data_IF_877281169872
#
_entry.id   IF_877281169872
#
_cell.length_a   1.000
_cell.length_b   1.000
_cell.length_c   1.000
_cell.angle_alpha   90.00
_cell.angle_beta   90.00
_cell.angle_gamma   90.00
#
_symmetry.space_group_name_H-M   'P 1'
#
loop_
_entity.id
_entity.type
_entity.pdbx_description
1 polymer ?
#
# COMPACT_ATOMS: atom_id res chain seq x y z
N UNK A 1 14.50 16.52 8.92
CA UNK A 1 13.67 15.44 9.03
C UNK A 1 13.35 14.53 9.70
N UNK A 2 12.64 14.31 10.86
CA UNK A 2 12.82 13.33 11.45
C UNK A 2 11.46 12.41 10.41
N UNK A 3 12.78 11.21 9.75
CA UNK A 3 11.97 10.50 8.80
C UNK A 3 11.17 9.59 9.88
N UNK A 4 9.72 9.29 8.97
CA UNK A 4 8.62 9.13 9.69
C UNK A 4 9.17 7.31 10.21
N UNK A 5 9.79 6.73 11.28
CA UNK A 5 10.13 5.20 11.26
C UNK A 5 10.76 4.48 9.76
N UNK A 6 12.06 5.05 9.15
CA UNK A 6 11.96 4.26 8.35
C UNK A 6 11.96 3.61 6.90
N UNK A 7 12.43 2.39 6.21
CA UNK A 7 12.01 1.94 5.02
C UNK A 7 12.39 2.55 3.77
N UNK A 8 13.53 4.42 4.09
CA UNK A 8 13.74 4.89 2.80
C UNK A 8 14.79 4.61 1.62
N UNK A 9 15.23 3.00 1.78
CA UNK A 9 15.81 2.47 1.00
C UNK A 9 14.72 1.81 0.00
N UNK A 10 15.41 2.48 -1.18
CA UNK A 10 14.10 2.09 -2.42
C UNK A 10 15.31 1.54 -3.61
N UNK A 11 14.52 0.38 -4.58
CA UNK A 11 15.31 -0.13 -5.52
C UNK A 11 14.11 -0.18 -6.51
N UNK A 12 14.45 0.16 -7.45
CA UNK A 12 13.59 0.11 -8.68
C UNK A 12 13.91 -1.65 -9.18
N UNK A 13 13.29 -2.53 -9.54
CA UNK A 13 13.16 -3.97 -9.79
C UNK A 13 12.88 -2.98 -11.72
N UNK A 14 13.68 -3.73 -12.84
CA UNK A 14 13.60 -3.46 -14.32
C UNK A 14 13.69 -4.41 -14.82
N UNK A 15 12.49 -5.37 -15.90
CA UNK A 15 12.65 -6.90 -16.07
C UNK A 15 12.43 -7.66 -15.26
N UNK A 16 11.42 -6.95 -14.33
CA UNK A 16 10.79 -8.15 -13.10
C UNK A 16 9.84 -9.01 -13.78
N UNK A 17 9.61 -9.72 -12.92
CA UNK A 17 7.95 -10.48 -13.42
C UNK A 17 7.05 -10.36 -13.07
N UNK A 18 5.95 -9.88 -13.80
CA UNK A 18 4.81 -8.89 -13.51
C UNK A 18 3.71 -10.10 -12.91
N UNK A 19 3.11 -9.75 -11.11
CA UNK A 19 2.57 -10.18 -10.59
C UNK A 19 1.65 -9.17 -10.58
N UNK A 20 0.14 -9.91 -9.80
CA UNK A 20 -1.06 -9.14 -9.44
C UNK A 20 -1.60 -9.28 -8.17
N UNK A 21 -1.07 -10.41 -7.44
CA UNK A 21 -1.24 -10.61 -5.87
C UNK A 21 0.16 -10.32 -4.80
N UNK A 22 -0.42 -9.84 -3.41
CA UNK A 22 0.61 -9.48 -2.63
C UNK A 22 1.48 -10.64 -1.91
N UNK A 23 0.86 -11.77 -2.15
CA UNK A 23 1.19 -13.27 -2.04
C UNK A 23 2.16 -13.64 -2.89
N UNK A 24 2.43 -13.33 -4.10
CA UNK A 24 2.83 -13.90 -5.52
C UNK A 24 4.39 -13.99 -5.16
N UNK A 25 5.24 -14.63 -5.75
CA UNK A 25 6.63 -14.46 -5.82
C UNK A 25 6.49 -13.33 -6.81
N UNK A 26 7.62 -12.66 -6.56
CA UNK A 26 8.50 -11.50 -7.52
C UNK A 26 9.58 -11.14 -7.43
N UNK A 27 10.20 -10.13 -8.01
CA UNK A 27 11.21 -10.32 -8.22
C UNK A 27 11.99 -9.07 -7.21
N UNK A 28 11.89 -8.91 -6.26
CA UNK A 28 12.01 -7.85 -4.95
C UNK A 28 12.64 -9.39 -3.92
N UNK A 29 11.62 -10.72 -4.37
CA UNK A 29 12.74 -11.79 -3.10
C UNK A 29 13.96 -12.37 -3.64
N UNK A 30 14.20 -12.19 -4.65
CA UNK A 30 15.77 -12.75 -4.94
C UNK A 30 16.93 -11.80 -4.07
N UNK A 31 16.51 -10.82 -4.88
CA UNK A 31 17.18 -9.55 -3.57
C UNK A 31 17.46 -9.26 -2.10
N UNK A 32 16.68 -10.42 -1.53
CA UNK A 32 16.37 -10.03 -0.45
C UNK A 32 15.12 -9.10 0.49
N UNK A 33 14.93 -8.56 -0.39
CA UNK A 33 13.89 -7.01 -0.52
C UNK A 33 12.44 -7.89 -0.81
N UNK A 34 11.29 -6.83 -0.19
CA UNK A 34 9.86 -7.05 -0.55
C UNK A 34 9.66 -5.77 -1.41
N UNK A 35 8.64 -5.88 -1.76
CA UNK A 35 7.68 -4.50 -2.38
C UNK A 35 8.16 -3.72 -1.41
N UNK A 36 7.59 -2.34 -2.24
CA UNK A 36 7.75 -1.54 -1.28
C UNK A 36 6.51 -1.40 -0.55
N UNK A 37 6.43 -0.52 0.64
CA UNK A 37 5.18 -0.26 1.75
C UNK A 37 4.75 0.88 1.85
N UNK A 38 3.86 1.97 1.46
CA UNK A 38 4.24 3.40 1.59
C UNK A 38 3.90 3.19 3.35
N UNK A 39 4.76 3.89 4.28
CA UNK A 39 4.37 3.71 5.10
C UNK A 39 3.67 5.23 6.17
N UNK A 40 4.16 6.42 5.01
CA UNK A 40 3.63 7.92 5.58
C UNK A 40 3.06 8.01 4.44
N UNK A 41 2.40 9.41 4.02
CA UNK A 41 2.80 10.04 2.60
C UNK A 41 4.14 10.50 2.83
N UNK A 42 4.94 11.07 3.53
CA UNK A 42 6.01 11.34 3.11
C UNK A 42 7.29 10.36 2.90
N UNK A 43 6.99 8.96 3.07
CA UNK A 43 7.50 7.84 2.49
C UNK A 43 6.96 7.78 0.74
N UNK A 44 5.48 7.74 0.91
CA UNK A 44 5.15 7.79 -0.58
C UNK A 44 5.55 9.18 -1.55
N UNK A 45 5.76 10.32 -1.14
CA UNK A 45 6.86 11.24 -1.92
C UNK A 45 7.64 11.05 -1.97
N UNK A 46 8.67 10.54 -1.02
CA UNK A 46 9.85 9.96 -1.05
C UNK A 46 10.22 8.91 -2.43
N UNK A 47 9.31 7.94 -2.45
CA UNK A 47 9.52 6.62 -3.42
C UNK A 47 9.23 7.80 -4.65
N UNK A 48 8.07 8.48 -4.59
CA UNK A 48 7.60 9.17 -5.78
C UNK A 48 9.11 9.81 -6.66
N UNK A 49 9.64 10.61 -5.45
CA UNK A 49 10.71 11.58 -5.77
C UNK A 49 11.74 10.77 -6.20
N UNK A 50 12.56 9.60 -5.86
CA UNK A 50 13.40 8.94 -6.54
C UNK A 50 13.05 7.78 -7.52
N UNK A 51 11.65 7.77 -7.99
CA UNK A 51 11.76 7.75 -9.31
C UNK A 51 11.85 8.76 -10.25
N UNK A 52 11.15 9.80 -10.26
CA UNK A 52 11.26 11.26 -10.59
C UNK A 52 13.31 11.25 -10.84
N UNK A 53 13.98 11.23 -10.07
CA UNK A 53 15.11 11.30 -9.93
C UNK A 53 16.14 9.83 -10.96
N UNK A 54 15.30 8.77 -10.71
CA UNK A 54 15.98 8.02 -12.19
C UNK A 54 15.64 8.04 -13.80
N UNK A 55 14.48 9.33 -13.58
CA UNK A 55 14.09 9.41 -15.50
C UNK A 55 13.52 8.23 -15.92
N UNK A 56 12.86 7.29 -14.77
CA UNK A 56 11.77 6.09 -15.27
C UNK A 56 10.34 6.86 -15.09
N UNK A 57 9.55 6.57 -16.08
CA UNK A 57 7.95 6.89 -16.09
C UNK A 57 7.43 6.46 -14.85
N UNK A 58 6.84 7.28 -13.73
CA UNK A 58 6.05 6.63 -12.86
C UNK A 58 5.13 5.43 -13.49
N UNK A 59 4.43 5.59 -14.22
CA UNK A 59 3.47 4.95 -14.87
C UNK A 59 4.25 3.60 -14.97
N UNK A 60 5.44 3.75 -15.48
CA UNK A 60 6.04 1.90 -15.21
C UNK A 60 6.71 1.40 -14.25
N UNK A 61 6.44 2.56 -12.95
CA UNK A 61 6.52 1.61 -11.84
C UNK A 61 5.43 1.47 -10.99
N UNK A 62 4.90 2.56 -10.49
CA UNK A 62 3.04 2.43 -9.92
C UNK A 62 2.25 2.13 -10.28
N UNK A 63 2.21 1.23 -11.40
CA UNK A 63 1.20 0.70 -12.09
C UNK A 63 -0.33 0.36 -11.01
N UNK A 64 0.27 -0.19 -9.55
CA UNK A 64 -0.17 -0.76 -8.46
C UNK A 64 0.07 0.06 -7.70
N UNK A 65 -0.95 0.09 -6.41
CA UNK A 65 -0.50 0.19 -5.01
C UNK A 65 0.52 -0.81 -4.21
N UNK A 66 2.01 -0.84 -3.92
CA UNK A 66 2.45 -1.81 -3.75
C UNK A 66 2.51 -1.98 -2.25
N UNK A 67 2.73 -3.36 -1.93
CA UNK A 67 2.70 -4.12 -0.55
C UNK A 67 1.74 -3.78 0.60
N UNK A 68 0.46 -2.96 0.22
CA UNK A 68 -1.01 -3.59 0.72
C UNK A 68 -1.86 -4.14 -0.11
N UNK A 69 -2.75 -5.22 0.94
CA UNK A 69 -3.91 -5.80 -0.13
C UNK A 69 -4.83 -6.12 1.46
N UNK A 70 -6.08 -6.68 1.23
CA UNK A 70 -7.31 -7.04 1.94
C UNK A 70 -7.23 -8.52 1.92
N UNK A 71 -7.26 -9.15 3.03
CA UNK A 71 -7.41 -10.81 3.15
C UNK A 71 -8.16 -11.82 2.75
N UNK A 72 -9.33 -10.85 2.02
CA UNK A 72 -10.89 -11.32 1.80
C UNK A 72 -11.09 -11.17 0.35
N UNK A 73 -11.68 -11.11 0.05
CA UNK A 73 -13.01 -11.26 -1.16
C UNK A 73 -14.13 -9.88 -1.09
N UNK A 74 -14.20 -9.45 -1.66
CA UNK A 74 -15.17 -8.51 -1.68
C UNK A 74 -15.29 -7.36 -1.02
N UNK A 75 -16.51 -6.24 -0.72
CA UNK A 75 -16.43 -5.67 -0.15
C UNK A 75 -16.63 -5.53 1.43
N UNK A 76 -17.80 -6.43 1.80
CA UNK A 76 -18.12 -7.06 3.12
C UNK A 76 -17.88 -8.17 3.70
N UNK A 77 -16.65 -8.87 3.02
CA UNK A 77 -16.66 -10.28 3.50
C UNK A 77 -15.60 -10.28 5.00
N UNK A 78 -15.28 -9.50 5.13
CA UNK A 78 -14.38 -8.81 6.47
C UNK A 78 -15.10 -7.33 7.33
N UNK A 79 -16.78 -7.13 6.94
CA UNK A 79 -16.80 -6.09 7.92
C UNK A 79 -16.44 -5.03 7.94
N UNK A 80 -16.63 -4.06 6.59
CA UNK A 80 -16.84 -2.67 6.24
C UNK A 80 -15.47 -1.83 6.26
N UNK A 81 -14.72 -2.32 5.30
CA UNK A 81 -13.24 -1.31 5.39
C UNK A 81 -13.56 -0.50 4.55
N UNK A 82 -14.60 0.83 4.47
CA UNK A 82 -15.12 2.48 4.13
C UNK A 82 -13.81 3.40 4.72
N UNK A 83 -12.88 3.65 3.97
CA UNK A 83 -12.72 5.10 3.71
C UNK A 83 -10.97 4.93 5.10
N UNK A 84 -10.72 3.66 5.64
CA UNK A 84 -9.32 3.72 6.23
C UNK A 84 -8.51 3.35 5.63
N UNK A 85 -8.11 4.46 5.11
CA UNK A 85 -6.77 4.45 3.93
C UNK A 85 -5.19 4.49 4.35
N UNK A 86 -5.46 4.22 5.83
CA UNK A 86 -3.76 4.38 7.01
C UNK A 86 -3.90 3.65 8.09
N UNK A 87 -2.83 3.10 8.25
CA UNK A 87 -2.76 2.36 9.82
C UNK A 87 -3.14 3.30 10.96
N UNK A 88 -2.64 4.62 10.77
CA UNK A 88 -3.10 5.78 12.11
C UNK A 88 -4.71 5.65 11.67
N UNK A 89 -5.21 6.26 10.33
CA UNK A 89 -6.98 6.29 10.84
C UNK A 89 -7.31 4.75 11.16
N UNK A 90 -6.96 3.59 10.95
CA UNK A 90 -7.18 2.52 11.49
C UNK A 90 -6.88 2.50 13.37
N UNK A 91 -6.18 2.63 13.55
CA UNK A 91 -5.80 3.07 15.16
C UNK A 91 -6.44 3.81 15.90
N UNK A 92 -6.95 5.31 15.23
CA UNK A 92 -8.26 6.06 15.41
C UNK A 92 -9.59 5.54 15.50
N UNK A 93 -9.68 4.58 14.85
CA UNK A 93 -11.27 3.80 14.68
C UNK A 93 -11.75 3.14 15.72
N UNK A 94 -12.69 3.77 16.19
CA UNK A 94 -13.46 2.52 17.21
C UNK A 94 -14.13 1.29 16.75
N UNK A 95 -14.04 1.27 15.51
CA UNK A 95 -14.73 -0.15 14.73
C UNK A 95 -13.69 -0.83 14.13
N UNK A 96 -13.17 -1.39 14.81
CA UNK A 96 -12.31 -2.52 14.28
C UNK A 96 -12.64 -3.32 13.28
N UNK A 97 -13.66 -3.41 12.56
CA UNK A 97 -14.11 -3.50 11.37
C UNK A 97 -13.87 -3.07 10.41
N UNK A 98 -13.84 -1.87 10.44
CA UNK A 98 -13.10 -0.78 9.33
C UNK A 98 -11.96 -1.25 8.46
N UNK A 99 -10.65 -2.01 9.40
CA UNK A 99 -9.48 -2.13 9.60
C UNK A 99 -9.35 -3.25 8.65
N UNK A 100 -9.71 -3.01 7.53
CA UNK A 100 -9.42 -4.72 6.36
C UNK A 100 -8.13 -4.78 5.47
N UNK A 101 -7.77 -3.47 5.35
CA UNK A 101 -6.39 -3.28 4.93
C UNK A 101 -4.99 -3.49 5.62
N UNK A 102 -4.26 -3.93 5.09
CA UNK A 102 -2.80 -4.01 5.47
C UNK A 102 -1.78 -4.54 4.76
N UNK A 103 -0.21 -3.97 5.70
CA UNK A 103 0.62 -4.35 4.64
C UNK A 103 0.90 -5.80 4.83
N UNK A 104 1.80 -6.13 3.82
CA UNK A 104 2.29 -7.27 3.72
C UNK A 104 3.28 -7.38 4.95
N UNK A 105 4.02 -6.89 5.31
CA UNK A 105 4.91 -7.33 6.43
C UNK A 105 3.92 -6.70 7.96
N UNK A 106 2.62 -6.55 8.01
CA UNK A 106 1.96 -6.03 8.88
C UNK A 106 2.36 -4.59 9.77
N UNK A 107 3.58 -4.03 9.21
CA UNK A 107 3.59 -2.94 9.53
C UNK A 107 2.96 -1.67 9.53
N UNK A 108 3.41 -0.29 9.31
CA UNK A 108 2.40 1.21 9.26
C UNK A 108 2.20 0.58 7.84
N UNK A 109 1.10 1.36 7.56
CA UNK A 109 0.99 1.95 5.97
C UNK A 109 -0.19 3.18 6.02
N UNK A 110 -0.25 4.01 4.44
CA UNK A 110 -0.59 4.77 4.31
C UNK A 110 -0.65 4.90 3.04
N UNK A 111 -1.97 5.61 2.65
CA UNK A 111 -2.54 5.42 1.40
C UNK A 111 -2.45 6.77 1.02
N UNK A 112 -3.83 7.38 1.81
CA UNK A 112 -4.66 8.71 1.57
C UNK A 112 -5.10 9.01 2.93
N UNK A 113 -4.66 10.34 3.54
CA UNK A 113 -5.46 11.05 5.00
C UNK A 113 -7.07 10.68 4.36
N UNK A 114 -7.52 11.06 3.60
CA UNK A 114 -8.87 11.19 3.66
C UNK A 114 -9.81 10.22 3.33
N UNK A 115 -10.78 9.50 3.63
CA UNK A 115 -11.77 8.38 2.97
C UNK A 115 -12.01 8.60 1.57
N UNK A 116 -12.02 7.16 1.13
CA UNK A 116 -12.30 7.15 -0.36
C UNK A 116 -13.30 6.17 -1.41
N UNK A 117 -14.11 6.56 -1.73
CA UNK A 117 -15.16 5.06 -1.91
C UNK A 117 -14.76 3.84 -2.82
N UNK A 118 -13.71 4.04 -3.02
CA UNK A 118 -12.85 2.51 -3.91
C UNK A 118 -12.32 1.97 -2.89
N UNK A 119 -11.65 0.87 -2.39
CA UNK A 119 -11.97 -0.10 -3.58
C UNK A 119 -13.82 -0.68 -3.36
N UNK A 120 -14.68 -0.70 -4.36
CA UNK A 120 -16.13 -0.56 -4.47
C UNK A 120 -17.21 -1.97 -4.45
N UNK A 121 -16.36 -2.71 -4.61
CA UNK A 121 -17.17 -4.05 -4.70
C UNK A 121 -15.99 -5.43 -4.57
N UNK A 122 -15.47 -5.85 -5.69
CA UNK A 122 -14.91 -6.43 -6.56
C UNK A 122 -13.74 -6.62 -6.36
N UNK A 123 -12.91 -6.39 -5.27
CA UNK A 123 -12.03 -6.82 -4.90
C UNK A 123 -11.67 -7.96 -4.53
N UNK A 124 -10.32 -8.99 -5.09
CA UNK A 124 -10.18 -10.29 -4.94
C UNK A 124 -9.57 -10.26 -4.00
N UNK A 125 -9.39 -11.32 -2.90
CA UNK A 125 -8.31 -11.47 -1.81
C UNK A 125 -6.64 -11.69 -2.80
N UNK A 126 -6.13 -10.18 -1.64
CA UNK A 126 -4.84 -10.30 -1.80
C UNK A 126 -4.48 -9.87 -3.13
N UNK A 127 -5.13 -9.42 -4.15
CA UNK A 127 -5.30 -8.29 -5.12
C UNK A 127 -4.48 -7.42 -4.97
N UNK A 128 -3.55 -6.87 -5.70
CA UNK A 128 -3.14 -5.49 -6.02
C UNK A 128 -4.11 -4.37 -6.28
N UNK A 129 -4.14 -3.08 -6.02
CA UNK A 129 -5.27 -2.13 -6.51
C UNK A 129 -4.57 -1.42 -7.79
N UNK A 130 -5.12 -1.96 -8.76
CA UNK A 130 -4.77 -0.16 -9.89
C UNK A 130 -4.75 0.94 -9.38
N UNK A 131 -3.32 1.51 -9.90
CA UNK A 131 -3.41 2.78 -9.57
C UNK A 131 -4.22 3.72 -11.51
N UNK A 132 -4.17 4.98 -11.37
CA UNK A 132 -4.81 5.75 -12.22
C UNK A 132 -4.62 6.83 -11.98
N UNK A 133 -4.67 7.91 -12.69
CA UNK A 133 -4.89 9.99 -12.24
C UNK A 133 -6.25 10.12 -12.22
N UNK A 134 -6.34 11.55 -11.82
CA UNK A 134 -7.83 11.92 -11.23
C UNK A 134 -8.93 11.80 -12.59
N UNK A 135 -8.26 11.76 -14.05
CA UNK A 135 -8.98 11.85 -15.47
C UNK A 135 -9.56 10.31 -15.45
N UNK A 136 -9.40 9.20 -14.50
CA UNK A 136 -9.59 7.46 -14.73
C UNK A 136 -8.99 7.47 -16.13
N UNK A 137 -7.99 7.50 -16.64
CA UNK A 137 -7.06 7.05 -17.63
C UNK A 137 -6.12 6.03 -16.60
N UNK A 138 -6.44 4.45 -16.91
CA UNK A 138 -6.04 3.39 -16.55
C UNK A 138 -4.59 3.18 -16.80
N UNK A 139 -3.89 4.05 -17.15
CA UNK A 139 -2.20 3.71 -18.06
C UNK A 139 -1.34 5.19 -17.49
N UNK A 140 -2.16 6.00 -16.61
CA UNK A 140 -1.25 7.24 -16.44
C UNK A 140 -1.22 7.50 -14.99
N UNK A 141 -0.70 7.26 -14.20
CA UNK A 141 -1.02 7.37 -12.64
C UNK A 141 -0.27 8.47 -11.98
N UNK A 142 0.12 8.95 -12.71
CA UNK A 142 1.00 10.54 -12.34
C UNK A 142 1.57 11.48 -13.31
N UNK A 143 1.79 13.18 -12.67
CA UNK A 143 2.42 13.46 -12.87
C UNK A 143 3.52 14.00 -11.91
N UNK A 144 4.61 14.13 -11.96
CA UNK A 144 5.76 14.16 -10.84
C UNK A 144 5.15 15.34 -9.75
N UNK A 145 4.29 16.45 -10.52
CA UNK A 145 3.69 17.31 -9.39
C UNK A 145 2.08 16.65 -8.19
N UNK A 146 1.19 15.46 -9.10
CA UNK A 146 0.51 15.11 -9.04
C UNK A 146 0.60 14.21 -7.56
N UNK A 147 1.46 14.63 -6.39
CA UNK A 147 1.49 13.78 -5.38
C UNK A 147 0.31 13.31 -4.57
N UNK A 148 -0.66 13.71 -4.63
CA UNK A 148 -1.89 13.75 -4.02
C UNK A 148 -3.05 13.75 -4.83
N UNK A 149 -3.96 12.98 -5.13
CA UNK A 149 -4.79 12.06 -3.77
C UNK A 149 -3.94 10.90 -4.60
N UNK A 150 -4.04 9.83 -3.88
CA UNK A 150 -3.26 8.72 -4.69
C UNK A 150 -4.65 7.99 -5.16
N UNK A 151 -5.17 7.86 -6.44
CA UNK A 151 -6.38 7.46 -6.83
C UNK A 151 -6.02 5.74 -7.08
N UNK A 152 -6.91 4.61 -7.00
CA UNK A 152 -7.06 3.81 -6.86
C UNK A 152 -8.52 2.64 -7.16
N UNK A 153 -8.08 1.80 -8.11
CA UNK A 153 -9.12 1.00 -8.45
C UNK A 153 -8.97 -1.12 -7.92
N UNK A 154 -9.85 -1.66 -7.81
CA UNK A 154 -10.03 -2.89 -6.97
C UNK A 154 -9.93 -3.77 -7.96
N UNK A 155 -9.93 -3.08 -9.20
CA UNK A 155 -10.31 -3.69 -11.02
C UNK A 155 -10.34 -5.46 -10.91
N UNK A 156 -10.78 -5.67 -10.34
CA UNK A 156 -11.45 -7.42 -10.37
C UNK A 156 -10.25 -8.51 -10.47
N UNK A 157 -9.09 -7.56 -9.30
CA UNK A 157 -7.40 -9.12 -9.56
C UNK A 157 -6.89 -8.70 -11.07
N UNK A 158 -7.76 -7.38 -12.09
CA UNK A 158 -6.67 -7.47 -12.86
C UNK A 158 -5.55 -6.72 -13.32
N UNK A 159 -5.65 -5.79 -12.23
CA UNK A 159 -4.01 -5.13 -11.88
C UNK A 159 -2.89 -5.58 -11.83
N UNK A 160 -1.90 -5.28 -12.47
CA UNK A 160 -0.62 -6.31 -12.74
C UNK A 160 0.84 -5.14 -12.39
N UNK A 161 1.58 -5.83 -11.57
CA UNK A 161 2.90 -4.53 -11.47
C UNK A 161 3.39 -3.96 -12.73
N UNK A 162 3.08 -4.82 -14.07
CA UNK A 162 4.16 -4.98 -14.82
C UNK A 162 5.20 -5.47 -14.55
N UNK A 163 6.76 -5.23 -15.51
CA UNK A 163 8.16 -5.23 -15.34
C UNK A 163 8.76 -4.17 -14.65
N UNK A 164 8.32 -3.69 -14.15
CA UNK A 164 8.90 -2.60 -13.31
C UNK A 164 8.15 -2.08 -11.79
N UNK A 165 8.75 -2.61 -10.66
CA UNK A 165 7.76 -1.92 -9.89
C UNK A 165 9.24 -1.57 -8.37
N UNK A 166 8.82 -0.96 -7.23
CA UNK A 166 9.76 -0.51 -6.38
C UNK A 166 9.77 -1.39 -5.28
N UNK A 167 11.07 -2.36 -4.72
CA UNK A 167 11.58 -3.35 -3.68
C UNK A 167 12.34 -2.19 -2.79
N UNK A 168 11.68 -2.68 -1.77
CA UNK A 168 12.73 -1.79 -0.17
C UNK A 168 12.90 -2.78 0.72
N UNK A 169 14.04 -2.84 1.51
CA UNK A 169 13.83 -3.47 3.04
C UNK A 169 12.45 -3.70 3.57
N UNK A 170 11.88 -2.40 3.61
CA UNK A 170 10.67 -1.95 4.35
C UNK A 170 11.05 -1.80 5.88
N UNK A 171 12.33 -1.40 6.41
CA UNK A 171 12.56 -1.24 7.81
C UNK A 171 11.98 -0.65 8.56
N UNK A 172 11.19 -0.30 9.52
CA UNK A 172 11.17 0.55 10.62
C UNK A 172 11.66 0.69 11.62
N UNK A 173 11.72 1.55 12.54
CA UNK A 173 12.23 1.44 13.98
C UNK A 173 11.61 1.14 14.53
N UNK A 174 10.27 0.66 14.46
CA UNK A 174 9.35 0.18 15.67
C UNK A 174 7.91 0.31 14.94
N UNK A 175 7.23 -1.11 14.50
CA UNK A 175 5.97 -0.66 14.15
C UNK A 175 5.08 -0.46 15.27
N UNK A 176 3.70 0.44 14.87
CA UNK A 176 2.94 0.66 15.90
C UNK A 176 2.26 -0.66 16.21
N UNK A 177 1.90 -0.78 17.60
CA UNK A 177 0.83 -1.81 17.70
C UNK A 177 -0.16 -2.43 16.90
N UNK A 178 0.00 -3.40 16.23
CA UNK A 178 -0.97 -3.93 15.02
C UNK A 178 -2.63 -3.72 15.80
N UNK A 179 -3.87 -4.29 15.03
CA UNK A 179 -5.41 -4.02 15.87
C UNK A 179 -5.22 -5.33 16.94
N UNK A 180 -4.18 -6.26 16.81
CA UNK A 180 -4.44 -7.42 17.59
C UNK A 180 -3.25 -6.99 18.74
N UNK A 181 -2.54 -6.23 19.06
CA UNK A 181 -1.28 -5.69 20.10
C UNK A 181 -2.90 -4.61 21.04
N UNK A 182 -3.01 -3.68 20.34
CA UNK A 182 -4.06 -3.08 20.57
C UNK A 182 -5.14 -4.24 21.69
N UNK A 183 -5.79 -5.11 20.78
CA UNK A 183 -6.46 -6.15 21.30
C UNK A 183 -5.63 -6.97 22.87
N UNK A 184 -4.67 -7.52 22.96
CA UNK A 184 -3.84 -7.54 24.11
C UNK A 184 -3.46 -6.52 24.85
N UNK A 185 -3.45 -5.26 24.58
CA UNK A 185 -2.91 -4.17 25.85
C UNK A 185 -4.55 -3.92 26.35
N UNK A 186 -4.75 -3.89 26.10
CA UNK A 186 -6.54 -3.47 26.22
C UNK A 186 -7.11 -4.59 27.34
N UNK A 187 -6.37 -5.67 27.19
CA UNK A 187 -7.24 -7.24 27.85
C UNK A 187 -6.45 -6.73 29.15
N UNK A 188 -5.01 -6.81 29.06
CA UNK A 188 -3.93 -7.02 30.14
C UNK A 188 -3.85 -5.38 30.71
N UNK A 189 -4.45 -4.49 30.41
CA UNK A 189 -4.94 -2.93 31.58
C UNK A 189 -6.73 -3.31 32.06
N UNK A 190 -7.23 -4.36 31.93
CA UNK A 190 -8.23 -4.57 33.05
C UNK A 190 -8.12 -5.89 34.25
N UNK A 191 -7.17 -6.38 34.28
CA UNK A 191 -6.81 -7.31 34.91
C UNK A 191 -5.48 -7.04 36.10
#
# INVERSE_FOLDING_TARGET
MTADGGGYDFHICDGCVSVQKTTSQNGCTPLGLQMMIPRSKAHWYAAADYVSLTGRAMSSVFQVVPGISKPCDGRTDCDGGRGVLSSDACAASAAASECTWQATDRGRWWLRDTSYNQPSGDYARDCYLAMYDEARNWVTPWTADAKEPVWFNDYECNAFTGDMYMCSTNIEPTPPSNCNDIKKQNADAVS
#
